data_IF_046274533230
#
_entry.id   IF_046274533230
#
_cell.length_a   1.000
_cell.length_b   1.000
_cell.length_c   1.000
_cell.angle_alpha   90.00
_cell.angle_beta   90.00
_cell.angle_gamma   90.00
#
_symmetry.space_group_name_H-M   'P 1'
#
loop_
_entity.id
_entity.type
_entity.pdbx_description
1 polymer ?
#
# COMPACT_ATOMS: atom_id res chain seq x y z
N UNK A 1 28.37 52.75 14.13
CA UNK A 1 27.18 54.17 14.27
C UNK A 1 26.21 53.00 15.10
N UNK A 2 26.33 53.31 16.51
CA UNK A 2 26.03 54.20 17.94
C UNK A 2 24.68 54.74 17.33
N UNK A 3 23.31 54.54 18.01
CA UNK A 3 22.68 55.39 19.18
C UNK A 3 21.52 54.83 19.24
N UNK A 4 20.86 54.55 20.07
CA UNK A 4 20.59 54.93 21.37
C UNK A 4 18.95 54.98 22.20
N UNK A 5 18.88 54.46 23.22
CA UNK A 5 18.12 54.88 24.58
C UNK A 5 17.09 55.69 24.30
N UNK A 6 15.66 55.43 24.96
CA UNK A 6 15.94 56.54 25.88
C UNK A 6 13.97 55.60 26.53
N UNK A 7 13.90 55.89 27.76
CA UNK A 7 13.03 55.22 29.02
C UNK A 7 12.45 56.54 29.19
N UNK A 8 10.91 56.88 29.55
CA UNK A 8 10.71 57.66 30.36
C UNK A 8 9.80 57.25 31.65
N UNK A 9 9.78 57.31 32.76
CA UNK A 9 9.17 57.31 33.72
C UNK A 9 8.06 58.12 34.18
N UNK A 10 7.22 57.80 35.20
CA UNK A 10 6.82 59.26 36.37
C UNK A 10 4.94 59.12 36.05
N UNK A 11 4.21 59.63 37.32
CA UNK A 11 4.19 59.75 38.40
C UNK A 11 3.04 59.54 38.96
N UNK A 12 2.25 58.55 40.02
CA UNK A 12 1.78 59.14 41.14
C UNK A 12 0.82 60.42 41.30
N UNK A 13 -0.63 60.01 41.60
CA UNK A 13 -0.75 60.73 42.92
C UNK A 13 -2.13 60.29 43.23
N UNK A 14 -2.24 59.73 44.85
CA UNK A 14 -3.41 59.72 45.71
C UNK A 14 -4.32 60.67 46.03
N UNK A 15 -5.27 59.96 46.11
CA UNK A 15 -6.07 61.08 47.27
C UNK A 15 -7.13 60.05 48.09
N UNK A 16 -7.22 59.75 48.91
CA UNK A 16 -8.20 59.58 49.85
C UNK A 16 -9.07 60.30 49.88
N UNK A 17 -10.68 59.66 50.46
CA UNK A 17 -11.52 60.47 51.06
C UNK A 17 -12.68 59.42 51.42
N UNK A 18 -12.89 58.87 52.81
CA UNK A 18 -13.58 58.30 54.13
C UNK A 18 -14.51 59.31 53.81
N UNK A 19 -15.84 58.69 54.08
CA UNK A 19 -17.10 58.98 54.42
C UNK A 19 -17.76 57.50 54.96
N UNK A 20 -18.61 57.78 56.22
CA UNK A 20 -19.09 56.60 56.67
C UNK A 20 -20.42 56.43 56.38
N UNK A 21 -21.18 55.44 56.45
CA UNK A 21 -22.75 55.01 57.35
C UNK A 21 -24.19 55.23 56.63
N UNK A 22 -23.94 53.61 56.35
CA UNK A 22 -25.55 53.45 57.26
C UNK A 22 -26.23 52.08 56.78
N UNK A 23 -26.42 51.40 58.19
CA UNK A 23 -26.72 49.86 58.20
C UNK A 23 -28.31 49.69 57.39
N UNK A 24 -28.52 49.32 57.02
CA UNK A 24 -29.73 48.61 56.13
C UNK A 24 -29.89 47.25 56.31
N UNK A 25 -30.20 45.97 56.79
CA UNK A 25 -30.34 44.64 57.00
C UNK A 25 -31.61 44.32 55.79
N UNK A 26 -30.90 43.99 54.69
CA UNK A 26 -31.52 42.82 54.11
C UNK A 26 -31.02 41.56 53.87
N UNK A 27 -31.84 40.91 54.80
CA UNK A 27 -31.48 39.26 54.31
C UNK A 27 -32.17 39.08 52.73
N UNK A 28 -30.82 39.01 52.24
CA UNK A 28 -31.35 37.97 51.14
C UNK A 28 -31.18 36.37 51.20
N UNK A 29 -32.25 35.85 51.44
CA UNK A 29 -32.40 34.37 51.25
C UNK A 29 -31.25 33.92 49.53
N UNK A 30 -30.54 33.67 49.70
CA UNK A 30 -29.70 33.12 48.86
C UNK A 30 -30.08 31.85 48.43
N UNK A 31 -31.16 31.23 47.39
CA UNK A 31 -31.38 30.35 46.63
C UNK A 31 -30.43 29.73 45.95
N UNK A 32 -29.50 28.59 45.95
CA UNK A 32 -28.78 28.29 45.18
C UNK A 32 -29.31 27.70 44.21
N UNK A 33 -29.35 28.44 42.59
CA UNK A 33 -30.00 28.29 41.47
C UNK A 33 -29.05 27.11 40.90
N UNK A 34 -29.83 25.55 41.04
CA UNK A 34 -29.37 24.29 40.55
C UNK A 34 -28.65 24.74 38.89
N UNK A 35 -27.78 25.12 38.39
CA UNK A 35 -27.21 24.76 37.47
C UNK A 35 -28.03 23.40 36.30
N UNK A 36 -28.80 23.59 35.97
CA UNK A 36 -29.02 22.70 35.20
C UNK A 36 -28.20 22.16 34.28
N UNK A 37 -26.84 21.09 34.24
CA UNK A 37 -25.90 20.86 33.17
C UNK A 37 -26.54 20.44 31.75
N UNK A 38 -25.92 21.16 30.71
CA UNK A 38 -26.78 20.60 29.33
C UNK A 38 -26.41 19.14 29.17
N UNK A 39 -27.44 18.32 28.78
CA UNK A 39 -27.31 16.80 28.82
C UNK A 39 -25.84 16.46 28.14
N UNK A 40 -25.02 15.31 28.18
CA UNK A 40 -23.76 14.65 27.75
C UNK A 40 -24.03 14.74 26.15
N UNK A 41 -24.00 15.20 25.07
CA UNK A 41 -23.92 14.55 23.95
C UNK A 41 -22.64 13.52 23.93
N UNK A 42 -23.10 12.30 23.91
CA UNK A 42 -21.72 11.47 23.46
C UNK A 42 -22.13 11.10 21.85
N UNK A 43 -20.91 11.76 21.80
CA UNK A 43 -20.52 11.83 20.27
C UNK A 43 -19.69 10.62 19.89
N UNK A 44 -20.68 9.50 19.79
CA UNK A 44 -19.95 8.00 19.42
C UNK A 44 -19.20 8.26 18.09
N UNK A 45 -17.56 8.33 17.74
CA UNK A 45 -17.11 8.14 17.08
C UNK A 45 -17.93 7.28 16.01
N UNK A 46 -18.05 8.08 14.67
CA UNK A 46 -18.21 7.55 13.91
C UNK A 46 -17.34 6.52 12.89
N UNK A 47 -17.42 5.29 13.08
CA UNK A 47 -16.49 4.49 12.83
C UNK A 47 -16.70 4.14 11.02
N UNK A 48 -16.36 5.23 10.18
CA UNK A 48 -16.51 4.84 9.05
C UNK A 48 -15.60 3.55 8.52
N UNK A 49 -16.26 2.50 8.22
CA UNK A 49 -15.65 1.68 7.53
C UNK A 49 -14.67 2.06 6.50
N UNK A 50 -14.03 1.81 6.24
CA UNK A 50 -12.66 1.90 4.89
C UNK A 50 -13.89 1.28 3.78
N UNK A 51 -14.03 1.92 2.91
CA UNK A 51 -14.27 2.03 1.54
C UNK A 51 -14.13 0.90 1.33
N UNK A 52 -15.05 -0.56 1.12
CA UNK A 52 -14.23 -2.05 0.56
C UNK A 52 -13.88 -1.32 -0.75
N UNK A 53 -12.26 -2.41 -1.35
CA UNK A 53 -12.58 -2.58 -2.87
C UNK A 53 -13.65 -2.59 -3.58
N UNK A 54 -14.43 -2.09 -4.70
CA UNK A 54 -15.74 -2.90 -5.67
C UNK A 54 -15.53 -4.07 -5.50
N UNK A 55 -16.75 -5.28 -6.05
CA UNK A 55 -16.99 -6.11 -6.25
C UNK A 55 -16.89 -5.49 -8.12
N UNK A 56 -16.02 -6.66 -8.64
CA UNK A 56 -15.86 -6.44 -10.11
C UNK A 56 -16.74 -8.14 -10.04
N UNK A 57 -17.44 -8.25 -11.09
CA UNK A 57 -18.60 -9.31 -11.59
C UNK A 57 -17.65 -9.29 -12.77
N UNK A 58 -17.86 -11.25 -13.10
CA UNK A 58 -16.90 -11.69 -14.44
C UNK A 58 -17.20 -13.27 -13.99
N UNK A 59 -16.40 -14.02 -14.64
CA UNK A 59 -16.20 -15.68 -14.31
C UNK A 59 -14.65 -16.50 -13.97
N UNK A 60 -14.87 -17.29 -13.42
CA UNK A 60 -14.08 -17.91 -13.32
C UNK A 60 -13.84 -19.52 -13.90
N UNK A 61 -12.62 -20.02 -14.76
CA UNK A 61 -12.53 -21.23 -15.06
C UNK A 61 -10.82 -21.73 -14.40
N UNK A 62 -10.53 -22.98 -14.34
CA UNK A 62 -9.36 -23.51 -14.05
C UNK A 62 -8.14 -23.62 -14.73
N UNK A 63 -6.66 -23.55 -14.84
CA UNK A 63 -5.75 -24.17 -15.45
C UNK A 63 -4.86 -25.17 -14.74
N UNK A 64 -4.02 -25.97 -15.44
CA UNK A 64 -3.45 -27.11 -14.58
C UNK A 64 -2.19 -27.01 -14.48
N UNK A 65 -1.14 -25.90 -14.86
CA UNK A 65 0.07 -25.47 -14.67
C UNK A 65 0.37 -24.70 -13.36
N UNK A 66 -1.16 -24.63 -12.66
CA UNK A 66 -0.87 -22.86 -11.68
C UNK A 66 0.08 -23.75 -10.15
N UNK A 67 1.43 -23.19 -10.80
CA UNK A 67 2.85 -24.00 -9.62
C UNK A 67 2.98 -22.38 -9.13
N UNK A 68 2.45 -21.17 -9.74
CA UNK A 68 2.56 -19.69 -8.93
C UNK A 68 3.62 -18.59 -9.53
N UNK A 69 3.84 -20.01 -10.79
CA UNK A 69 4.86 -19.01 -12.02
C UNK A 69 4.28 -18.03 -13.05
N UNK A 70 4.17 -18.07 -13.84
CA UNK A 70 3.74 -17.26 -15.03
C UNK A 70 3.84 -15.63 -15.53
N UNK A 71 3.22 -15.08 -16.20
CA UNK A 71 3.41 -13.83 -17.04
C UNK A 71 4.08 -13.11 -15.93
N UNK A 72 3.40 -13.09 -14.70
CA UNK A 72 4.24 -12.06 -13.27
C UNK A 72 5.56 -12.21 -13.30
N UNK A 73 6.51 -13.76 -13.70
CA UNK A 73 7.47 -13.95 -13.37
C UNK A 73 8.19 -13.83 -11.82
N UNK A 74 7.05 -14.31 -11.04
CA UNK A 74 7.24 -15.35 -9.89
C UNK A 74 7.69 -16.60 -9.92
N UNK A 75 8.74 -16.84 -8.76
CA UNK A 75 9.11 -18.45 -8.83
C UNK A 75 8.38 -19.17 -8.69
N UNK A 76 7.96 -20.84 -9.30
CA UNK A 76 7.28 -21.46 -8.44
C UNK A 76 7.55 -21.51 -6.73
N UNK A 77 5.60 -21.43 -6.36
CA UNK A 77 6.21 -21.83 -5.16
C UNK A 77 5.41 -23.69 -5.07
N UNK A 78 6.05 -24.39 -4.40
CA UNK A 78 5.85 -25.94 -4.24
C UNK A 78 4.44 -25.65 -2.89
N UNK A 79 4.09 -25.96 -3.05
CA UNK A 79 2.46 -26.03 -1.71
C UNK A 79 1.84 -24.81 -2.07
N UNK A 80 2.10 -23.88 -2.52
CA UNK A 80 1.13 -22.34 -2.26
C UNK A 80 0.17 -22.71 -3.29
N UNK A 81 -0.97 -23.35 -3.67
CA UNK A 81 -1.98 -23.54 -4.82
C UNK A 81 -2.85 -22.67 -5.07
N UNK A 82 -3.10 -21.69 -4.13
CA UNK A 82 -3.97 -20.66 -3.81
C UNK A 82 -3.91 -19.02 -4.96
N UNK A 83 -3.43 -19.49 -6.20
CA UNK A 83 -3.25 -18.38 -7.50
C UNK A 83 -4.16 -18.84 -8.18
N UNK A 84 -3.93 -17.26 -9.24
CA UNK A 84 -4.72 -17.26 -10.49
C UNK A 84 -4.15 -16.65 -11.58
N UNK A 85 -4.41 -16.66 -12.71
CA UNK A 85 -4.33 -15.90 -14.08
C UNK A 85 -5.34 -14.91 -13.86
N UNK A 86 -5.23 -13.68 -14.25
CA UNK A 86 -6.33 -12.48 -14.72
C UNK A 86 -6.36 -12.28 -15.90
N UNK A 87 -7.82 -11.80 -16.23
CA UNK A 87 -8.19 -11.47 -17.83
C UNK A 87 -6.98 -10.38 -17.91
N UNK A 88 -5.92 -10.65 -19.53
CA UNK A 88 -5.45 -9.90 -20.12
C UNK A 88 -6.07 -8.57 -20.31
N UNK A 89 -7.48 -7.94 -20.63
CA UNK A 89 -8.16 -6.98 -20.13
C UNK A 89 -7.95 -6.13 -18.75
N UNK A 90 -7.53 -6.78 -17.75
CA UNK A 90 -7.19 -6.16 -16.66
C UNK A 90 -5.92 -6.43 -16.04
N UNK A 91 -4.92 -6.99 -17.16
CA UNK A 91 -3.56 -7.41 -16.64
C UNK A 91 -3.19 -6.14 -16.87
N UNK A 92 -2.98 -4.82 -17.90
CA UNK A 92 -2.21 -3.94 -17.52
C UNK A 92 -0.62 -4.14 -18.12
N UNK A 93 0.11 -3.14 -17.10
CA UNK A 93 1.46 -3.45 -17.09
C UNK A 93 1.63 -4.39 -15.91
N UNK A 94 1.19 -5.18 -16.11
CA UNK A 94 1.56 -5.94 -15.19
C UNK A 94 0.76 -5.40 -13.47
N UNK A 95 0.12 -4.60 -13.80
CA UNK A 95 -0.84 -3.99 -11.84
C UNK A 95 -1.08 -4.68 -11.07
N UNK A 96 -2.01 -5.88 -11.64
CA UNK A 96 -2.31 -6.78 -10.63
C UNK A 96 -1.09 -7.72 -10.08
N UNK A 97 0.23 -8.40 -10.51
CA UNK A 97 0.84 -8.52 -9.89
C UNK A 97 1.83 -8.93 -9.17
N UNK A 98 0.90 -10.10 -7.75
CA UNK A 98 1.23 -10.24 -6.45
C UNK A 98 0.06 -10.08 -6.02
N UNK A 99 -0.80 -8.87 -6.95
CA UNK A 99 -2.25 -8.77 -5.95
C UNK A 99 -2.73 -9.62 -4.99
N UNK A 100 -3.33 -9.92 -3.73
CA UNK A 100 -4.78 -10.61 -3.27
C UNK A 100 -6.09 -10.35 -3.14
N UNK A 101 -6.37 -11.18 -4.44
CA UNK A 101 -8.12 -11.08 -4.46
C UNK A 101 -8.73 -12.11 -3.35
N UNK A 102 -10.14 -11.75 -3.28
CA UNK A 102 -11.48 -12.53 -2.21
C UNK A 102 -11.93 -12.53 -3.52
N UNK A 103 -12.24 -13.79 -4.10
CA UNK A 103 -13.21 -14.58 -5.23
C UNK A 103 -14.42 -15.09 -4.37
N UNK A 104 -15.83 -14.62 -5.09
CA UNK A 104 -16.45 -15.38 -4.55
C UNK A 104 -17.53 -16.04 -5.16
N UNK A 105 -17.87 -17.31 -5.64
CA UNK A 105 -18.08 -17.82 -6.66
C UNK A 105 -19.31 -18.92 -6.18
N UNK A 106 -20.18 -19.70 -6.15
CA UNK A 106 -21.66 -21.13 -6.22
C UNK A 106 -21.73 -20.78 -5.15
N UNK A 107 -20.75 -21.68 -4.58
CA UNK A 107 -20.48 -22.67 -3.66
C UNK A 107 -19.25 -21.97 -2.41
N UNK A 108 -18.89 -21.01 -2.12
CA UNK A 108 -17.86 -20.57 -1.35
C UNK A 108 -16.93 -19.16 -1.84
N UNK A 109 -15.94 -18.67 -1.31
CA UNK A 109 -14.88 -17.84 -1.67
C UNK A 109 -14.03 -18.67 -0.94
N UNK A 110 -12.84 -17.71 -1.93
CA UNK A 110 -10.85 -18.42 -2.28
C UNK A 110 -10.40 -16.65 -1.96
N UNK A 111 -9.36 -16.99 -1.26
CA UNK A 111 -8.37 -15.56 -1.59
C UNK A 111 -7.27 -16.38 -2.15
N UNK A 112 -7.00 -15.69 -3.08
CA UNK A 112 -5.75 -16.21 -4.40
C UNK A 112 -4.86 -15.07 -4.74
N UNK A 113 -3.37 -15.50 -4.83
CA UNK A 113 -2.08 -14.72 -5.61
C UNK A 113 -2.27 -14.40 -6.87
N UNK A 114 -3.04 -13.01 -7.95
CA UNK A 114 -2.38 -13.01 -8.95
C UNK A 114 -1.04 -13.27 -9.12
N UNK A 115 -0.78 -14.32 -10.34
CA UNK A 115 0.75 -14.60 -10.70
C UNK A 115 0.96 -14.70 -12.28
N UNK A 116 -0.32 -14.87 -12.77
CA UNK A 116 -0.11 -15.37 -14.12
C UNK A 116 -1.31 -14.34 -15.08
N UNK A 117 -1.30 -13.97 -16.01
CA UNK A 117 -2.30 -13.40 -17.12
C UNK A 117 -2.91 -14.46 -18.16
N UNK A 118 -4.49 -14.55 -18.04
CA UNK A 118 -4.79 -15.37 -19.17
C UNK A 118 -5.21 -13.78 -20.47
N UNK A 119 -4.54 -15.34 -21.42
CA UNK A 119 -3.89 -14.15 -22.57
C UNK A 119 -5.40 -13.90 -23.29
N UNK A 120 -5.13 -13.53 -24.16
CA UNK A 120 -6.36 -12.79 -25.64
C UNK A 120 -6.96 -13.74 -26.61
N UNK A 121 -7.77 -14.23 -25.82
CA UNK A 121 -8.87 -15.48 -26.24
C UNK A 121 -10.14 -15.24 -25.57
N UNK A 122 -11.04 -16.20 -26.67
CA UNK A 122 -12.65 -15.73 -26.12
C UNK A 122 -12.97 -16.34 -24.60
N UNK A 123 -11.92 -17.14 -24.43
CA UNK A 123 -12.29 -17.70 -23.19
C UNK A 123 -12.12 -16.83 -21.77
N UNK A 124 -11.16 -15.49 -22.08
CA UNK A 124 -11.15 -14.73 -20.66
C UNK A 124 -11.38 -13.04 -21.20
N UNK A 125 -12.62 -12.79 -20.72
CA UNK A 125 -13.28 -11.85 -21.04
C UNK A 125 -12.74 -10.81 -19.69
N UNK A 126 -13.84 -10.09 -19.44
CA UNK A 126 -13.14 -8.84 -19.03
C UNK A 126 -13.70 -9.44 -17.40
N UNK A 127 -12.69 -9.26 -16.53
CA UNK A 127 -12.73 -9.27 -15.21
C UNK A 127 -12.85 -10.75 -14.92
N UNK A 128 -12.00 -11.77 -16.11
CA UNK A 128 -12.62 -12.94 -15.94
C UNK A 128 -11.03 -13.86 -14.86
N UNK A 129 -10.82 -14.41 -14.54
CA UNK A 129 -9.82 -15.24 -13.36
C UNK A 129 -10.08 -16.67 -13.65
N UNK A 130 -8.72 -17.11 -14.28
CA UNK A 130 -8.26 -18.62 -14.02
C UNK A 130 -7.88 -18.80 -13.10
N UNK A 131 -7.95 -19.65 -12.74
CA UNK A 131 -7.93 -20.01 -10.77
C UNK A 131 -6.89 -21.27 -10.92
N UNK A 132 -6.16 -21.77 -10.43
CA UNK A 132 -5.77 -23.02 -9.81
C UNK A 132 -6.69 -24.41 -9.39
N UNK A 133 -6.46 -24.90 -9.72
CA UNK A 133 -7.84 -26.43 -9.46
C UNK A 133 -8.45 -26.13 -8.30
N UNK A 134 -7.16 -26.05 -7.40
CA UNK A 134 -7.22 -26.32 -5.89
C UNK A 134 -8.13 -24.75 -5.35
N UNK A 135 -8.06 -23.82 -5.98
CA UNK A 135 -8.67 -22.67 -5.49
C UNK A 135 -10.05 -22.63 -6.23
N UNK A 136 -10.09 -23.18 -7.22
CA UNK A 136 -11.65 -23.44 -8.03
C UNK A 136 -12.76 -24.26 -7.31
N UNK A 137 -11.81 -25.44 -6.95
CA UNK A 137 -12.52 -26.34 -6.03
C UNK A 137 -13.38 -25.78 -4.43
N UNK A 138 -12.64 -24.41 -3.88
CA UNK A 138 -13.01 -23.91 -3.41
C UNK A 138 -14.12 -22.91 -3.43
N UNK A 139 -14.89 -23.29 -4.96
CA UNK A 139 -15.65 -22.11 -5.34
C UNK A 139 -16.61 -22.48 -6.01
N UNK A 140 -16.55 -23.83 -6.53
CA UNK A 140 -17.69 -24.90 -7.76
C UNK A 140 -16.95 -25.76 -7.48
N UNK A 141 -17.85 -27.15 -8.15
CA UNK A 141 -17.19 -28.23 -8.40
C UNK A 141 -16.38 -28.03 -10.04
N UNK A 142 -15.10 -28.75 -9.87
CA UNK A 142 -14.54 -28.68 -11.01
C UNK A 142 -15.25 -28.94 -12.39
N UNK A 143 -16.05 -29.99 -12.39
CA UNK A 143 -16.97 -30.25 -13.14
C UNK A 143 -17.54 -29.11 -13.61
N UNK A 144 -18.07 -28.25 -13.38
CA UNK A 144 -18.84 -26.82 -14.35
C UNK A 144 -17.88 -26.52 -15.37
N UNK A 145 -16.29 -26.66 -15.04
CA UNK A 145 -15.64 -25.95 -15.83
C UNK A 145 -15.55 -24.40 -16.26
N UNK A 146 -16.53 -23.59 -15.73
CA UNK A 146 -16.80 -22.26 -15.63
C UNK A 146 -17.94 -21.77 -15.04
N UNK A 147 -17.63 -20.80 -14.14
CA UNK A 147 -18.62 -20.64 -13.18
C UNK A 147 -18.58 -18.74 -13.16
N UNK A 148 -19.33 -18.35 -13.16
CA UNK A 148 -19.91 -16.94 -12.41
C UNK A 148 -19.38 -16.32 -11.19
N UNK A 149 -18.84 -14.86 -11.38
CA UNK A 149 -18.23 -15.05 -9.52
C UNK A 149 -18.67 -13.44 -9.38
N UNK A 150 -17.97 -13.04 -8.72
CA UNK A 150 -17.41 -11.83 -8.21
C UNK A 150 -16.05 -11.60 -7.32
N UNK A 151 -15.11 -11.11 -7.71
CA UNK A 151 -14.10 -10.69 -6.68
C UNK A 151 -13.92 -9.52 -6.55
N UNK A 152 -12.73 -9.40 -5.71
CA UNK A 152 -12.18 -7.71 -5.00
C UNK A 152 -10.62 -8.30 -4.81
N UNK A 153 -10.04 -6.96 -4.80
CA UNK A 153 -8.87 -6.54 -4.63
C UNK A 153 -8.56 -6.57 -2.85
N UNK A 154 -7.91 -7.55 -2.09
CA UNK A 154 -7.68 -7.60 -0.70
C UNK A 154 -6.48 -7.00 -0.09
N UNK A 155 -6.33 -6.83 0.97
CA UNK A 155 -5.23 -6.08 1.80
C UNK A 155 -4.66 -7.59 3.11
N UNK A 156 -4.37 -8.88 2.45
CA UNK A 156 -4.38 -9.93 3.78
C UNK A 156 -3.27 -9.90 4.25
N UNK A 157 -3.05 -10.39 5.51
CA UNK A 157 -2.00 -10.84 6.52
C UNK A 157 -1.24 -11.66 6.06
N UNK A 158 -0.12 -10.89 5.78
CA UNK A 158 1.64 -11.81 5.26
C UNK A 158 2.66 -11.52 6.08
N UNK A 159 2.80 -12.58 6.42
CA UNK A 159 4.39 -12.51 7.28
C UNK A 159 5.50 -11.93 6.27
N UNK A 160 6.30 -11.14 7.52
CA UNK A 160 7.70 -10.82 6.89
C UNK A 160 7.16 -9.40 6.22
N UNK A 161 8.37 -8.56 5.48
CA UNK A 161 8.76 -7.68 4.82
C UNK A 161 8.31 -7.26 3.40
N UNK A 162 7.94 -6.61 2.98
CA UNK A 162 8.34 -6.34 1.49
C UNK A 162 10.06 -7.01 0.77
N UNK A 163 9.80 -7.49 -0.44
CA UNK A 163 10.92 -8.18 -0.57
C UNK A 163 11.29 -7.48 -1.92
N UNK A 164 12.80 -7.30 -2.54
CA UNK A 164 12.78 -7.02 -3.37
C UNK A 164 13.51 -8.07 -4.41
N UNK A 165 13.43 -8.39 -5.69
CA UNK A 165 13.63 -9.28 -6.68
C UNK A 165 15.07 -8.50 -7.50
N UNK A 166 15.85 -8.93 -7.66
CA UNK A 166 16.83 -8.55 -9.29
C UNK A 166 17.07 -9.33 -9.92
N UNK A 167 16.80 -9.04 -11.35
CA UNK A 167 16.21 -9.86 -11.98
C UNK A 167 17.77 -10.39 -12.36
N UNK A 168 17.88 -12.23 -12.70
CA UNK A 168 19.13 -12.10 -13.03
C UNK A 168 19.17 -11.27 -14.63
N UNK A 169 20.97 -11.43 -15.12
CA UNK A 169 21.04 -10.56 -15.86
C UNK A 169 21.18 -9.23 -15.97
N UNK A 170 20.89 -8.64 -14.78
CA UNK A 170 21.20 -7.21 -14.14
C UNK A 170 22.39 -7.22 -14.17
N UNK A 171 22.93 -5.81 -14.04
CA UNK A 171 24.18 -4.94 -14.28
C UNK A 171 24.52 -3.78 -13.99
N UNK A 172 25.37 -2.77 -13.36
CA UNK A 172 25.84 -1.64 -12.84
C UNK A 172 24.53 -0.59 -13.91
N UNK A 173 24.60 -0.97 -15.09
CA UNK A 173 24.02 -0.04 -16.13
C UNK A 173 22.38 -0.29 -16.67
N UNK A 174 21.93 -1.70 -16.27
CA UNK A 174 20.51 -2.09 -16.72
C UNK A 174 20.30 -2.64 -15.30
N UNK A 175 19.22 -2.48 -14.39
CA UNK A 175 18.86 -3.16 -13.16
C UNK A 175 17.31 -3.31 -13.96
N UNK A 176 16.95 -4.40 -12.76
CA UNK A 176 15.59 -4.39 -13.11
C UNK A 176 15.23 -5.34 -11.72
N UNK A 177 14.08 -4.34 -11.13
CA UNK A 177 13.74 -4.63 -10.11
C UNK A 177 12.34 -5.59 -9.82
N UNK A 178 12.11 -6.20 -9.53
CA UNK A 178 10.55 -6.67 -8.78
C UNK A 178 10.40 -6.69 -7.19
N UNK A 179 9.17 -5.89 -6.80
CA UNK A 179 9.00 -6.42 -5.60
C UNK A 179 7.80 -7.12 -5.28
N UNK A 180 8.19 -7.86 -4.59
CA UNK A 180 7.69 -9.12 -4.01
C UNK A 180 7.27 -9.40 -2.22
N UNK A 181 6.34 -9.71 -1.75
CA UNK A 181 5.74 -10.14 -0.63
C UNK A 181 4.92 -9.20 -0.11
N UNK A 182 4.51 -8.14 -1.34
CA UNK A 182 3.44 -6.84 -0.90
C UNK A 182 2.35 -7.42 -0.49
N UNK A 183 1.00 -6.54 0.92
CA UNK A 183 0.27 -7.03 0.95
C UNK A 183 -0.90 -5.85 -0.12
N UNK A 184 -0.74 -5.19 -0.70
CA UNK A 184 -1.06 -4.20 -1.67
C UNK A 184 -0.56 -4.41 -3.01
N UNK A 185 -1.44 -4.01 -4.38
CA UNK A 185 -0.86 -4.10 -5.20
C UNK A 185 -0.20 -2.82 -5.53
N UNK A 186 1.16 -2.60 -6.12
CA UNK A 186 2.16 -1.88 -6.48
C UNK A 186 1.87 -0.66 -7.51
N UNK A 187 1.33 0.64 -7.49
CA UNK A 187 1.11 1.56 -8.33
C UNK A 187 2.53 2.23 -8.73
N UNK A 188 3.78 2.29 -8.14
CA UNK A 188 4.79 2.33 -9.22
C UNK A 188 5.91 2.65 -7.92
N UNK A 189 6.80 2.12 -8.68
CA UNK A 189 8.48 2.11 -7.84
C UNK A 189 9.21 3.33 -8.21
N UNK A 190 10.13 4.07 -7.05
CA UNK A 190 10.52 5.00 -7.89
C UNK A 190 12.22 4.73 -7.18
N UNK A 191 13.56 5.30 -7.80
CA UNK A 191 14.73 4.90 -7.60
C UNK A 191 15.00 6.67 -7.03
N UNK A 192 15.96 6.65 -5.85
CA UNK A 192 16.63 7.52 -5.37
C UNK A 192 18.25 7.89 -6.40
N UNK A 193 18.24 8.94 -7.02
CA UNK A 193 19.48 9.01 -8.11
C UNK A 193 21.00 9.66 -7.18
N UNK A 194 21.84 9.54 -6.88
CA UNK A 194 23.00 10.24 -6.39
C UNK A 194 22.93 11.62 -6.37
N UNK A 195 22.70 12.75 -7.21
CA UNK A 195 21.74 14.03 -7.54
C UNK A 195 20.49 14.04 -6.16
N UNK A 196 20.19 13.11 -5.83
CA UNK A 196 19.10 13.36 -4.57
C UNK A 196 17.75 13.87 -5.13
N UNK A 197 17.54 13.57 -6.68
CA UNK A 197 16.23 13.44 -6.92
C UNK A 197 15.90 12.08 -7.44
N UNK A 198 14.24 11.32 -7.29
CA UNK A 198 13.47 10.73 -6.99
C UNK A 198 13.08 10.12 -8.42
N UNK A 199 13.73 9.61 -9.06
CA UNK A 199 13.09 8.61 -10.61
C UNK A 199 12.04 7.91 -10.83
N UNK A 200 11.00 7.83 -11.47
CA UNK A 200 10.17 6.57 -11.14
C UNK A 200 10.45 5.94 -12.41
N UNK A 201 10.37 4.61 -12.09
CA UNK A 201 11.00 3.32 -13.44
C UNK A 201 9.63 3.17 -14.18
N UNK A 202 9.93 2.40 -15.12
CA UNK A 202 8.96 1.84 -16.11
C UNK A 202 8.64 0.75 -15.57
N UNK A 203 7.36 0.21 -15.38
CA UNK A 203 7.13 -0.92 -15.09
C UNK A 203 6.64 -1.75 -16.76
N UNK A 204 7.48 -3.02 -16.42
CA UNK A 204 7.32 -3.73 -18.04
C UNK A 204 5.90 -4.54 -17.79
N UNK A 205 5.61 -5.41 -18.71
CA UNK A 205 4.40 -6.33 -18.53
C UNK A 205 4.75 -7.54 -18.06
N UNK A 206 6.08 -7.65 -17.76
CA UNK A 206 6.74 -8.94 -16.84
C UNK A 206 6.79 -8.49 -15.93
N UNK A 207 6.28 -7.19 -14.77
CA UNK A 207 6.59 -7.63 -13.51
C UNK A 207 7.88 -6.86 -12.81
N UNK A 208 8.47 -6.57 -13.73
CA UNK A 208 9.76 -5.61 -13.36
C UNK A 208 9.37 -4.05 -13.91
N UNK A 209 10.62 -3.47 -12.71
CA UNK A 209 10.80 -1.92 -12.74
C UNK A 209 12.05 -1.92 -13.31
N UNK A 210 12.46 -1.13 -14.27
CA UNK A 210 13.46 -0.72 -15.42
C UNK A 210 14.78 0.36 -15.14
N UNK A 211 15.53 0.34 -14.59
CA UNK A 211 16.58 0.88 -14.20
C UNK A 211 17.95 1.06 -15.17
N UNK A 212 17.37 1.75 -15.97
CA UNK A 212 18.70 2.19 -17.06
C UNK A 212 19.42 3.44 -16.76
N UNK A 213 21.05 3.16 -16.53
CA UNK A 213 21.85 4.29 -16.30
C UNK A 213 22.83 4.49 -17.40
N UNK A 214 23.18 5.89 -17.98
CA UNK A 214 24.04 6.26 -18.62
C UNK A 214 25.27 6.80 -17.88
N UNK A 215 25.41 6.49 -16.65
CA UNK A 215 26.44 6.61 -16.29
C UNK A 215 27.76 5.94 -16.35
N UNK A 216 28.70 6.78 -16.52
CA UNK A 216 30.20 6.16 -16.67
C UNK A 216 30.88 5.42 -16.01
N UNK A 217 30.60 5.19 -14.87
CA UNK A 217 30.79 4.02 -13.52
C UNK A 217 29.95 2.92 -13.28
N UNK A 218 28.45 3.29 -13.55
CA UNK A 218 27.46 1.86 -13.34
C UNK A 218 26.94 1.90 -11.84
N UNK A 219 26.10 1.55 -11.71
CA UNK A 219 25.53 1.49 -10.15
C UNK A 219 25.53 0.20 -9.50
N UNK A 220 25.95 0.27 -8.34
CA UNK A 220 26.28 -1.53 -7.62
C UNK A 220 25.25 -1.03 -6.23
N UNK A 221 25.05 -0.17 -6.06
CA UNK A 221 24.22 0.14 -4.87
C UNK A 221 24.92 0.86 -4.04
N UNK A 222 24.53 0.79 -2.44
CA UNK A 222 23.05 0.58 -1.73
C UNK A 222 21.83 1.36 -2.72
N UNK A 223 21.06 0.92 -2.87
CA UNK A 223 19.80 1.94 -3.64
C UNK A 223 18.59 2.17 -2.94
N UNK A 224 18.41 3.31 -2.64
CA UNK A 224 17.46 3.76 -2.11
C UNK A 224 16.11 3.62 -2.92
N UNK A 225 15.09 3.10 -2.70
CA UNK A 225 14.12 2.43 -3.08
C UNK A 225 12.71 3.20 -2.77
N UNK A 226 11.33 3.83 -3.61
CA UNK A 226 10.34 4.02 -2.99
C UNK A 226 9.47 3.63 -3.55
N UNK A 227 8.70 2.94 -2.85
CA UNK A 227 7.56 1.85 -3.12
C UNK A 227 6.16 3.06 -3.13
N UNK A 228 5.09 3.00 -3.66
CA UNK A 228 3.85 3.32 -3.45
C UNK A 228 2.70 2.36 -3.58
N UNK A 229 1.59 1.88 -2.89
CA UNK A 229 0.56 1.04 -3.18
C UNK A 229 -0.16 1.58 -4.08
N UNK A 230 -1.52 1.08 -4.21
CA UNK A 230 -2.23 1.38 -5.41
C UNK A 230 -3.85 2.59 -4.19
N UNK A 231 -3.18 2.77 -3.11
CA UNK A 231 -4.07 3.52 -1.58
C UNK A 231 -2.89 4.34 -1.20
N UNK A 232 -1.55 4.79 -2.07
CA UNK A 232 -0.81 5.66 -1.94
C UNK A 232 0.07 5.82 -0.84
N UNK A 233 -0.39 4.39 0.21
CA UNK A 233 1.14 4.57 0.95
C UNK A 233 1.67 3.97 0.17
N UNK A 234 2.99 4.78 1.05
CA UNK A 234 4.53 4.93 0.82
C UNK A 234 5.36 3.89 1.94
N UNK A 235 6.29 2.92 1.30
CA UNK A 235 7.48 2.71 1.94
C UNK A 235 8.89 3.13 1.10
N UNK A 236 9.91 3.64 2.18
CA UNK A 236 11.33 4.13 1.45
C UNK A 236 11.92 3.12 2.25
N UNK A 237 12.67 1.82 1.19
CA UNK A 237 13.69 1.62 1.44
C UNK A 237 14.99 1.11 1.25
N UNK A 238 16.12 0.58 2.08
CA UNK A 238 17.74 0.92 1.32
C UNK A 238 17.81 -0.60 0.73
N UNK A 239 18.27 -1.12 -0.53
CA UNK A 239 18.56 -2.02 -0.26
C UNK A 239 19.75 -2.67 -1.30
N UNK A 240 20.46 -3.32 -0.81
CA UNK A 240 21.79 -4.08 -1.38
C UNK A 240 21.88 -5.49 -1.91
N UNK A 241 22.67 -5.37 -3.22
CA UNK A 241 22.40 -6.57 -3.70
C UNK A 241 23.99 -7.17 -3.85
N UNK A 242 24.39 -7.92 -3.23
CA UNK A 242 25.19 -8.75 -2.98
C UNK A 242 26.09 -9.27 -4.21
N UNK A 243 25.28 -10.03 -5.53
CA UNK A 243 25.43 -10.35 -6.80
C UNK A 243 25.48 -9.44 -8.02
N UNK A 244 25.64 -8.15 -7.56
CA UNK A 244 25.19 -7.18 -8.45
C UNK A 244 27.43 -6.48 -9.15
N UNK A 245 27.82 -6.94 -9.45
CA UNK A 245 29.52 -6.17 -9.71
C UNK A 245 29.25 -5.96 -11.10
N UNK A 246 30.72 -5.05 -11.06
CA UNK A 246 31.02 -4.29 -12.19
C UNK A 246 31.81 -5.46 -13.88
N UNK A 247 32.02 -6.41 -12.95
CA UNK A 247 32.93 -7.79 -14.07
C UNK A 247 32.34 -8.28 -14.32
N UNK A 248 30.54 -9.20 -14.28
CA UNK A 248 29.48 -9.83 -14.31
C UNK A 248 28.04 -9.46 -14.26
N UNK A 249 27.54 -9.92 -15.09
CA UNK A 249 25.75 -10.13 -14.89
C UNK A 249 25.37 -10.71 -13.59
N UNK A 250 24.43 -10.51 -12.90
CA UNK A 250 23.92 -10.91 -11.05
C UNK A 250 22.96 -12.16 -11.91
N UNK A 251 23.22 -13.06 -11.07
CA UNK A 251 22.60 -14.38 -11.36
C UNK A 251 21.17 -14.59 -10.51
N UNK A 252 20.79 -13.23 -10.25
CA UNK A 252 19.48 -12.88 -9.61
C UNK A 252 19.67 -13.01 -8.43
N UNK A 253 19.02 -12.04 -7.56
CA UNK A 253 18.98 -11.87 -6.10
C UNK A 253 17.97 -11.20 -5.42
N UNK A 254 17.65 -12.02 -3.90
CA UNK A 254 16.40 -11.57 -3.63
C UNK A 254 16.89 -11.00 -2.23
N UNK A 255 16.20 -9.79 -1.62
CA UNK A 255 16.80 -9.66 -0.31
C UNK A 255 15.02 -8.95 -0.13
N UNK A 256 15.34 -8.87 1.47
CA UNK A 256 14.33 -8.32 2.46
C UNK A 256 14.46 -6.95 2.63
N UNK A 257 13.21 -6.37 2.26
CA UNK A 257 13.22 -4.69 3.28
C UNK A 257 12.80 -4.91 4.44
N UNK A 258 12.83 -3.60 5.49
CA UNK A 258 12.42 -3.56 6.73
C UNK A 258 11.09 -3.69 7.00
N UNK A 259 10.25 -3.23 5.90
CA UNK A 259 8.45 -2.75 6.40
C UNK A 259 7.31 -3.33 5.53
N UNK A 260 6.33 -3.51 5.94
CA UNK A 260 5.05 -3.69 5.21
C UNK A 260 4.06 -2.67 5.02
N UNK A 261 3.37 -2.61 3.98
CA UNK A 261 2.15 -1.70 3.68
C UNK A 261 1.20 -1.91 5.05
N UNK A 262 0.52 -0.72 5.34
CA UNK A 262 -0.70 -0.51 6.20
C UNK A 262 -1.67 -1.89 5.65
N UNK A 263 -2.97 -2.10 6.52
CA UNK A 263 -3.92 -2.18 5.39
C UNK A 263 -4.57 -1.57 4.55
N UNK A 264 -5.06 -2.17 3.51
CA UNK A 264 -5.98 -1.41 2.96
C UNK A 264 -7.01 -1.09 2.96
N UNK A 265 -8.22 -0.31 2.56
CA UNK A 265 -9.44 -0.56 2.76
C UNK A 265 -10.34 -1.99 2.38
#
# INVERSE_FOLDING_TARGET
>A
MRCSTRSVQLISHRRSNLLLLCLAGLIALFIPAVSAQPPYRVHLPLVMRPAQNPLLSGEATYYLEADGSGSCLFDPIPGDRMVAAISYLNYGNADYCGAYVEVFGPQGSVIVRIVDMCPDNPGCGLNHLDLSPEAFDRIAPRAWGRVPITWRVISPILSGSVQFHLKAGSNPWWLAFQVRNHRNPIAKLEYLTPQNQWVQLSRTTYNYFIRQCNCANGETGPFTLRITDIYGNVLTEIVQFTTLSRNSNSPGELVNGSGQFPYGP
#
